data_IF_474056286131
#
_entry.id   IF_474056286131
#
_cell.length_a   1.000
_cell.length_b   1.000
_cell.length_c   1.000
_cell.angle_alpha   90.00
_cell.angle_beta   90.00
_cell.angle_gamma   90.00
#
_symmetry.space_group_name_H-M   'P 1'
#
loop_
_entity.id
_entity.type
_entity.pdbx_description
1 polymer ?
#
# COMPACT_ATOMS: atom_id res chain seq x y z
N UNK A 1 -14.77 2.13 11.63
CA UNK A 1 -15.07 1.28 10.53
C UNK A 1 -17.08 1.45 10.99
N UNK A 2 -17.90 1.76 10.38
CA UNK A 2 -18.56 1.45 10.25
C UNK A 2 -20.20 1.12 9.42
N UNK A 3 -20.68 -0.01 10.14
CA UNK A 3 -21.71 -0.51 8.59
C UNK A 3 -22.50 0.22 8.25
N UNK A 4 -22.91 0.76 7.20
CA UNK A 4 -24.13 1.79 6.62
C UNK A 4 -24.97 1.76 7.10
N UNK A 5 -25.50 0.01 6.77
CA UNK A 5 -26.98 0.00 7.01
C UNK A 5 -27.30 -0.20 8.30
N UNK A 6 -26.44 -0.81 8.91
CA UNK A 6 -26.62 -1.49 10.57
C UNK A 6 -26.46 -0.05 11.81
N UNK A 7 -25.43 0.95 11.33
CA UNK A 7 -24.69 1.57 12.10
C UNK A 7 -23.70 0.86 13.20
N UNK A 8 -23.54 -0.31 12.57
CA UNK A 8 -22.83 -1.12 13.76
C UNK A 8 -21.46 -0.87 13.64
N UNK A 9 -20.57 -0.68 14.95
CA UNK A 9 -19.30 -0.38 14.76
C UNK A 9 -18.51 -1.53 14.78
N UNK A 10 -17.71 -2.07 13.73
CA UNK A 10 -17.39 -3.07 13.43
C UNK A 10 -15.79 -3.12 13.82
N UNK A 11 -15.11 -2.34 13.57
CA UNK A 11 -13.54 -2.16 13.65
C UNK A 11 -13.18 -0.65 13.38
N UNK A 12 -12.01 -0.33 13.75
CA UNK A 12 -11.07 0.35 13.16
C UNK A 12 -9.72 0.67 12.16
N UNK A 13 -9.71 1.49 11.58
CA UNK A 13 -8.39 1.22 10.72
C UNK A 13 -7.58 3.15 10.46
N UNK A 14 -6.79 3.23 10.56
CA UNK A 14 -6.03 4.57 10.64
C UNK A 14 -4.32 4.40 10.21
N UNK A 15 -3.87 6.17 10.62
CA UNK A 15 -2.37 6.38 9.75
C UNK A 15 -2.57 7.04 11.42
N UNK A 16 -0.74 6.41 11.99
CA UNK A 16 -0.02 7.02 13.18
C UNK A 16 1.26 7.32 12.72
N UNK A 17 1.88 8.59 13.76
CA UNK A 17 3.22 8.18 13.35
C UNK A 17 3.79 7.32 13.69
N UNK A 18 4.97 6.53 12.86
CA UNK A 18 6.07 5.32 12.64
C UNK A 18 6.84 5.41 13.64
N UNK A 19 7.02 4.71 14.79
CA UNK A 19 7.59 4.63 15.98
C UNK A 19 9.29 4.00 15.30
N UNK A 20 8.80 3.65 14.71
CA UNK A 20 10.48 3.14 14.22
C UNK A 20 11.37 4.53 12.68
N UNK A 21 10.87 5.09 12.83
CA UNK A 21 10.74 6.26 11.62
C UNK A 21 10.91 7.42 12.29
N UNK A 22 11.71 8.58 12.02
CA UNK A 22 12.07 9.79 12.29
C UNK A 22 11.46 10.59 11.21
N UNK A 23 11.29 10.51 9.82
CA UNK A 23 10.28 10.71 8.44
C UNK A 23 9.44 11.73 9.00
N UNK A 24 8.83 12.37 9.22
CA UNK A 24 7.05 13.14 9.60
C UNK A 24 6.73 12.65 8.09
N UNK A 25 6.82 12.46 6.75
CA UNK A 25 6.53 11.76 5.86
C UNK A 25 6.18 10.21 5.94
N UNK A 26 6.70 10.07 6.72
CA UNK A 26 6.34 8.59 6.56
C UNK A 26 5.25 8.27 7.90
N UNK A 27 4.60 7.23 7.72
CA UNK A 27 3.21 7.06 8.60
C UNK A 27 3.50 5.68 8.24
N UNK A 28 2.87 5.12 10.14
CA UNK A 28 2.33 3.10 10.18
C UNK A 28 0.85 3.28 9.93
N UNK A 29 0.73 2.49 9.11
CA UNK A 29 -0.94 1.77 9.42
C UNK A 29 -1.32 0.58 10.14
N UNK A 30 -2.52 1.25 10.79
CA UNK A 30 -2.96 0.24 11.83
C UNK A 30 -4.28 0.04 11.93
N UNK A 31 -4.94 -1.32 12.05
CA UNK A 31 -6.31 -1.16 12.02
C UNK A 31 -6.50 -2.66 13.07
N UNK A 32 -7.63 -3.16 13.20
CA UNK A 32 -8.43 -4.36 13.67
C UNK A 32 -10.23 -3.90 13.08
N UNK A 33 -10.37 -5.39 13.21
CA UNK A 33 -12.05 -5.78 12.65
C UNK A 33 -12.19 -6.60 13.96
N UNK A 34 -13.55 -6.73 14.22
CA UNK A 34 -14.24 -7.70 14.33
C UNK A 34 -14.36 -9.36 13.35
N UNK A 35 -14.41 -10.53 14.32
CA UNK A 35 -13.99 -11.97 13.88
C UNK A 35 -15.14 -11.84 13.49
N UNK A 36 -16.14 -11.71 13.39
CA UNK A 36 -17.40 -11.82 12.47
C UNK A 36 -17.81 -11.20 11.63
N UNK A 37 -16.53 -10.07 10.99
CA UNK A 37 -16.60 -9.65 9.78
C UNK A 37 -15.59 -10.41 9.17
N UNK A 38 -14.67 -10.83 9.77
CA UNK A 38 -13.56 -11.36 8.58
C UNK A 38 -14.08 -11.86 7.40
N UNK A 39 -13.33 -11.94 6.69
CA UNK A 39 -13.10 -12.88 4.75
C UNK A 39 -14.47 -11.87 4.30
N UNK A 40 -14.93 -10.95 4.54
CA UNK A 40 -15.91 -10.47 3.57
C UNK A 40 -15.39 -9.14 2.76
N UNK A 41 -13.95 -8.44 3.09
CA UNK A 41 -13.16 -7.89 2.53
C UNK A 41 -13.80 -6.36 2.65
N UNK A 42 -14.34 -5.96 3.84
CA UNK A 42 -14.25 -4.88 4.63
C UNK A 42 -13.08 -3.94 4.97
N UNK A 43 -12.10 -5.18 5.56
CA UNK A 43 -10.65 -4.42 5.82
C UNK A 43 -9.92 -3.77 4.57
N UNK A 44 -9.54 -4.87 3.55
CA UNK A 44 -9.33 -4.19 2.59
C UNK A 44 -9.68 -3.19 1.12
N UNK A 45 -10.90 -3.07 1.61
CA UNK A 45 -11.55 -1.74 1.04
C UNK A 45 -11.59 -0.34 2.07
N UNK A 46 -11.68 -0.81 3.39
CA UNK A 46 -11.40 0.17 4.65
C UNK A 46 -9.49 0.97 4.30
N UNK A 47 -8.53 -0.02 4.50
CA UNK A 47 -7.80 0.31 4.13
C UNK A 47 -7.00 1.02 2.53
N UNK A 48 -7.74 0.59 1.52
CA UNK A 48 -7.62 1.69 0.31
C UNK A 48 -8.11 2.83 0.29
N UNK A 49 -8.73 3.12 1.21
CA UNK A 49 -9.56 4.67 1.52
C UNK A 49 -8.68 5.08 2.30
N UNK A 50 -8.11 4.78 3.04
CA UNK A 50 -6.81 5.09 4.27
C UNK A 50 -5.92 5.41 3.08
N UNK A 51 -5.12 4.56 2.68
CA UNK A 51 -4.06 4.69 1.74
C UNK A 51 -4.33 5.83 0.87
N UNK A 52 -5.31 6.05 0.11
CA UNK A 52 -5.76 7.31 -1.18
C UNK A 52 -5.72 8.71 0.26
N UNK A 53 -6.43 8.42 1.35
CA UNK A 53 -6.40 9.96 2.08
C UNK A 53 -4.58 9.98 2.47
N UNK A 54 -4.07 9.12 3.26
CA UNK A 54 -2.68 9.10 3.29
C UNK A 54 -1.61 9.73 2.28
N UNK A 55 -1.99 9.33 1.35
CA UNK A 55 -1.21 9.63 0.05
C UNK A 55 -1.52 11.16 -0.97
N UNK A 56 -2.83 11.14 -0.94
CA UNK A 56 -3.07 12.34 -1.80
C UNK A 56 -3.48 13.64 -0.98
N UNK A 57 -4.43 13.40 0.54
CA UNK A 57 -4.36 14.32 1.22
C UNK A 57 -3.28 14.82 1.90
N UNK A 58 -2.38 13.75 2.96
CA UNK A 58 -1.42 14.61 3.93
C UNK A 58 -0.40 13.98 3.03
N UNK A 59 -0.02 13.69 1.57
CA UNK A 59 1.00 13.68 1.05
C UNK A 59 2.37 12.81 1.24
N UNK A 60 1.62 11.63 1.84
CA UNK A 60 2.93 10.97 2.69
C UNK A 60 3.84 10.50 1.35
N UNK A 61 5.23 9.79 1.80
CA UNK A 61 6.05 9.67 1.02
C UNK A 61 5.98 7.64 1.40
N UNK A 62 5.35 7.07 2.05
CA UNK A 62 5.70 6.05 2.47
C UNK A 62 4.95 5.70 3.87
N UNK A 63 3.78 4.87 3.44
CA UNK A 63 2.93 3.79 4.55
C UNK A 63 3.62 2.81 5.07
N UNK A 64 4.11 2.42 6.20
CA UNK A 64 4.27 1.30 6.79
C UNK A 64 3.01 0.53 7.59
N UNK A 65 3.82 -1.06 7.68
CA UNK A 65 2.69 -1.92 8.52
C UNK A 65 3.34 -2.83 9.11
N UNK A 66 3.16 -2.96 10.15
CA UNK A 66 3.02 -4.28 10.69
C UNK A 66 2.43 -5.65 10.75
N UNK A 67 2.94 -6.77 10.75
CA UNK A 67 2.13 -7.73 11.52
C UNK A 67 2.54 -8.81 11.75
N UNK A 68 1.94 -9.73 13.18
CA UNK A 68 2.54 -11.17 13.66
C UNK A 68 2.79 -12.45 12.41
N UNK A 69 3.69 -12.70 12.43
CA UNK A 69 4.19 -13.80 11.36
C UNK A 69 2.71 -14.97 11.36
N UNK A 70 2.46 -15.44 11.95
CA UNK A 70 1.31 -15.99 12.43
C UNK A 70 0.08 -15.75 11.83
N UNK A 71 -0.56 -14.14 11.67
CA UNK A 71 -1.43 -13.56 11.25
C UNK A 71 -1.60 -13.32 10.31
N UNK A 72 -1.86 -14.80 9.09
CA UNK A 72 -1.95 -14.68 7.80
C UNK A 72 -3.13 -13.64 7.02
N UNK A 73 -4.32 -13.06 7.85
CA UNK A 73 -5.22 -12.62 7.25
C UNK A 73 -5.12 -11.12 6.97
N UNK A 74 -4.03 -10.87 8.22
CA UNK A 74 -3.42 -9.40 8.23
C UNK A 74 -2.17 -9.55 6.86
N UNK A 75 -1.53 -10.35 6.60
CA UNK A 75 -0.95 -10.58 5.37
C UNK A 75 -1.35 -10.49 3.76
N UNK A 76 -2.72 -10.88 3.78
CA UNK A 76 -3.57 -11.08 3.01
C UNK A 76 -4.21 -9.38 2.45
N UNK A 77 -4.48 -9.05 3.73
CA UNK A 77 -4.83 -7.27 3.37
C UNK A 77 -3.56 -6.27 2.98
N UNK A 78 -2.80 -6.69 4.03
CA UNK A 78 -1.58 -5.63 3.25
C UNK A 78 -1.08 -6.36 2.04
N UNK A 79 -0.81 -7.53 1.39
CA UNK A 79 -0.55 -8.01 -0.15
C UNK A 79 -1.31 -7.34 -1.48
N UNK A 80 -2.96 -7.79 -0.72
CA UNK A 80 -3.92 -7.30 -1.53
C UNK A 80 -3.94 -5.84 -1.86
N UNK A 81 -3.17 -4.73 -0.97
CA UNK A 81 -3.39 -3.70 -0.84
C UNK A 81 -1.95 -3.01 -1.51
N UNK A 82 -1.21 -3.78 -1.83
CA UNK A 82 0.11 -3.60 -3.05
C UNK A 82 1.22 -3.37 -2.01
N UNK A 83 0.94 -3.60 -0.64
CA UNK A 83 2.36 -3.62 0.13
C UNK A 83 3.27 -4.74 0.26
N UNK A 84 4.62 -4.14 0.06
CA UNK A 84 6.09 -5.14 -0.11
C UNK A 84 6.26 -4.92 1.00
N UNK A 85 6.95 -6.19 1.42
CA UNK A 85 6.76 -6.95 2.86
C UNK A 85 8.67 -6.53 2.72
N UNK A 86 9.04 -5.83 3.59
CA UNK A 86 10.53 -5.21 3.79
C UNK A 86 11.34 -6.42 4.81
N UNK A 87 10.69 -6.59 5.72
CA UNK A 87 11.70 -7.91 6.43
C UNK A 87 10.98 -8.58 7.72
N UNK A 88 11.85 -9.25 8.87
CA UNK A 88 11.04 -9.29 9.97
C UNK A 88 12.52 -8.95 11.10
N UNK A 89 11.53 -7.82 12.17
CA UNK A 89 12.11 -7.74 13.36
C UNK A 89 11.34 -8.45 14.29
N UNK A 90 12.66 -9.37 14.90
CA UNK A 90 12.82 -10.09 15.84
C UNK A 90 12.69 -9.77 17.04
N UNK A 91 11.85 -10.37 18.10
CA UNK A 91 11.81 -9.93 19.13
C UNK A 91 11.32 -8.73 19.80
N UNK A 92 10.43 -8.22 18.64
CA UNK A 92 9.74 -6.96 18.57
C UNK A 92 8.88 -5.94 19.65
N UNK A 93 7.94 -7.50 19.76
CA UNK A 93 7.18 -7.19 21.19
C UNK A 93 7.09 -7.95 21.89
N UNK A 94 6.91 -7.32 23.38
CA UNK A 94 6.60 -8.09 24.74
C UNK A 94 5.47 -7.88 25.23
N UNK A 95 4.50 -9.16 25.25
CA UNK A 95 2.98 -8.57 25.11
C UNK A 95 2.85 -8.86 26.84
N UNK A 96 1.56 -8.09 27.28
CA UNK A 96 1.49 -8.25 28.86
C UNK A 96 1.58 -9.48 29.34
N UNK A 97 1.03 -10.73 28.72
CA UNK A 97 1.34 -12.44 29.15
C UNK A 97 2.62 -12.83 28.97
N UNK A 98 3.67 -12.13 28.59
CA UNK A 98 5.39 -12.40 28.84
C UNK A 98 5.65 -13.05 27.16
N UNK A 99 4.70 -12.91 26.25
CA UNK A 99 4.96 -13.54 25.42
C UNK A 99 5.74 -12.85 24.75
N UNK A 100 7.22 -13.48 23.09
CA UNK A 100 7.78 -12.38 22.66
C UNK A 100 6.98 -12.83 21.52
N UNK A 101 7.12 -11.76 20.88
CA UNK A 101 6.62 -12.11 19.19
C UNK A 101 7.95 -11.07 18.50
N UNK A 102 8.13 -11.68 17.31
CA UNK A 102 8.34 -10.93 15.80
C UNK A 102 7.31 -9.88 15.53
N UNK A 103 7.95 -8.97 14.59
CA UNK A 103 7.01 -8.48 13.53
C UNK A 103 7.66 -8.62 12.29
N UNK A 104 6.44 -8.49 11.27
CA UNK A 104 6.59 -8.90 9.91
C UNK A 104 6.58 -7.04 9.45
N UNK A 105 7.47 -7.04 9.17
CA UNK A 105 7.18 -5.55 8.42
C UNK A 105 7.15 -5.35 7.40
N UNK A 106 6.21 -4.18 6.54
CA UNK A 106 5.64 -4.12 5.10
C UNK A 106 5.91 -2.65 4.77
N UNK A 107 6.06 -2.15 3.94
CA UNK A 107 6.20 -0.39 3.51
C UNK A 107 5.17 -0.98 2.07
N UNK A 108 4.76 0.61 2.14
CA UNK A 108 3.88 1.09 0.55
C UNK A 108 4.52 2.39 0.58
N UNK A 109 5.56 2.52 -1.24
CA UNK A 109 5.77 3.89 -1.23
C UNK A 109 4.50 4.16 -2.12
N UNK A 110 4.74 5.81 -1.82
CA UNK A 110 3.51 6.78 -2.57
C UNK A 110 4.09 6.83 -3.69
N UNK A 111 3.03 6.81 -4.76
CA UNK A 111 3.25 7.61 -5.80
C UNK A 111 3.57 8.39 -6.26
N UNK A 112 5.01 9.24 -6.01
CA UNK A 112 5.51 10.41 -6.90
C UNK A 112 5.13 10.61 -8.08
N UNK A 113 5.11 12.07 -8.56
CA UNK A 113 4.59 12.29 -9.50
C UNK A 113 6.20 12.73 -10.53
N UNK A 114 6.07 11.88 -11.80
CA UNK A 114 7.05 11.80 -12.72
C UNK A 114 8.02 13.36 -12.38
N UNK A 115 9.58 13.36 -12.33
CA UNK A 115 10.30 14.37 -12.68
C UNK A 115 10.99 14.13 -14.30
N UNK A 116 11.40 15.17 -14.61
CA UNK A 116 12.32 14.94 -15.73
C UNK A 116 12.98 13.84 -16.27
N UNK A 117 14.13 13.93 -15.25
CA UNK A 117 15.04 12.34 -14.96
C UNK A 117 13.96 11.36 -15.29
N UNK A 118 13.00 11.05 -14.94
CA UNK A 118 11.76 9.53 -14.96
C UNK A 118 11.40 9.57 -16.70
N UNK A 119 11.49 10.57 -17.25
CA UNK A 119 10.78 10.47 -18.32
C UNK A 119 11.31 9.54 -19.35
N UNK A 120 12.36 9.13 -19.11
CA UNK A 120 13.46 8.25 -20.56
C UNK A 120 13.03 6.69 -20.11
N UNK A 121 12.62 6.58 -18.73
CA UNK A 121 12.29 5.13 -18.04
C UNK A 121 10.42 5.15 -18.98
N UNK A 122 9.76 6.06 -18.67
CA UNK A 122 8.19 6.16 -18.35
C UNK A 122 8.46 5.79 -20.18
N UNK A 123 9.36 6.75 -21.29
CA UNK A 123 8.61 6.50 -22.61
C UNK A 123 9.26 5.23 -22.61
N UNK A 124 9.99 4.29 -22.18
CA UNK A 124 10.34 3.20 -22.29
C UNK A 124 9.44 2.38 -22.03
N UNK A 125 8.91 2.17 -20.72
CA UNK A 125 7.69 1.25 -20.57
C UNK A 125 6.85 1.64 -21.64
N UNK A 126 6.41 2.84 -21.40
CA UNK A 126 5.35 3.16 -22.46
C UNK A 126 5.32 2.38 -24.14
N UNK A 127 6.70 2.47 -24.77
CA UNK A 127 6.92 2.08 -25.83
C UNK A 127 6.51 0.33 -25.55
N UNK A 128 7.30 -0.18 -24.67
CA UNK A 128 7.49 -1.50 -24.78
C UNK A 128 5.68 -1.92 -24.35
N UNK A 129 5.03 -1.21 -23.37
CA UNK A 129 3.66 -1.70 -23.67
C UNK A 129 3.43 -1.66 -24.35
N UNK A 130 2.77 -0.41 -25.22
CA UNK A 130 2.19 -0.42 -26.79
C UNK A 130 2.64 -1.24 -27.85
N UNK A 131 4.09 -1.85 -27.98
CA UNK A 131 4.41 -2.88 -28.38
C UNK A 131 4.29 -4.64 -28.16
N UNK A 132 3.58 -4.66 -27.07
CA UNK A 132 3.12 -5.83 -26.86
C UNK A 132 1.74 -5.87 -26.47
N UNK A 133 0.82 -4.72 -26.19
CA UNK A 133 -0.27 -5.32 -26.53
C UNK A 133 -1.42 -4.35 -27.57
N UNK A 134 -0.61 -3.99 -28.30
CA UNK A 134 -1.27 -3.17 -29.35
C UNK A 134 -0.61 -3.57 -30.80
N UNK A 135 -0.85 -4.65 -31.64
CA UNK A 135 -0.56 -4.71 -32.32
C UNK A 135 -0.73 -4.58 -34.06
N UNK A 136 -1.54 -3.60 -34.10
CA UNK A 136 -2.17 -2.66 -35.06
C UNK A 136 -1.66 -1.30 -35.18
N UNK A 137 -0.04 -1.29 -34.24
CA UNK A 137 0.44 0.43 -34.54
C UNK A 137 1.62 -0.17 -34.90
N UNK A 138 2.04 0.13 -36.20
CA UNK A 138 3.21 0.59 -36.69
C UNK A 138 4.28 1.12 -35.88
N UNK A 139 5.47 0.73 -36.54
CA UNK A 139 6.76 1.65 -36.14
C UNK A 139 6.66 3.29 -36.16
N UNK A 140 6.09 3.11 -37.35
CA UNK A 140 5.92 4.99 -37.19
C UNK A 140 5.05 5.76 -36.82
N UNK A 141 4.08 4.54 -36.11
CA UNK A 141 2.94 5.48 -35.18
C UNK A 141 3.48 5.04 -34.36
N UNK A 142 4.25 4.32 -33.26
CA UNK A 142 4.91 4.28 -32.19
C UNK A 142 5.89 5.62 -32.12
N UNK A 143 6.77 6.38 -33.33
CA UNK A 143 8.09 7.23 -33.25
C UNK A 143 7.13 8.41 -33.66
N UNK A 144 5.48 8.35 -33.63
CA UNK A 144 4.85 9.77 -33.60
C UNK A 144 4.24 10.08 -32.66
N UNK A 145 3.75 9.44 -31.83
CA UNK A 145 3.47 9.38 -30.55
C UNK A 145 4.50 9.55 -29.06
N UNK A 146 5.51 9.17 -29.46
CA UNK A 146 6.46 8.69 -28.45
C UNK A 146 6.85 10.30 -27.76
N UNK A 147 7.40 11.50 -28.84
CA UNK A 147 7.14 12.60 -28.07
C UNK A 147 6.09 13.15 -27.61
N UNK A 148 4.54 12.73 -27.32
CA UNK A 148 3.67 13.26 -26.85
C UNK A 148 3.03 12.81 -25.91
N UNK A 149 3.98 11.63 -25.41
CA UNK A 149 4.14 11.18 -23.75
C UNK A 149 4.83 11.79 -22.81
N UNK A 150 5.31 13.01 -23.11
CA UNK A 150 6.16 13.76 -22.40
C UNK A 150 5.29 14.58 -21.68
#
# INVERSE_FOLDING_TARGET
>A
MILKDTKQLIGSVGIIPDPKRENPQVRMLGYWLDESYWGKGYMTEAVQGVLNYGFEELRLSLITATCYPHNKRSQKVLKKNGFIYEGTLHQAELTYNGNIYDHQCYYLPGISQPTPEDYDEILHVWEMSVRHTHDFLTEEHIQFYKPLVR
#
